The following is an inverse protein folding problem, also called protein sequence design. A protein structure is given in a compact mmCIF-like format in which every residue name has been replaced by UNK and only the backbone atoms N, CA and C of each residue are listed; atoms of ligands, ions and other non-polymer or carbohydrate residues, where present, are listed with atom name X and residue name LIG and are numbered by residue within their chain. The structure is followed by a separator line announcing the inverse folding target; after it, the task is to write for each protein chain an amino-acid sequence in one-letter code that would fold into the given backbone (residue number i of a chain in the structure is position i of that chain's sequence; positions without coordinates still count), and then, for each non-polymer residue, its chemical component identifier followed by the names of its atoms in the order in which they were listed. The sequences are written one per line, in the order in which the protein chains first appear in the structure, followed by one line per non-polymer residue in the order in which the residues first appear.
data_IF_341213389911
#
_entry.id   IF_341213389911
#
_cell.length_a   1.000
_cell.length_b   1.000
_cell.length_c   1.000
_cell.angle_alpha   90.00
_cell.angle_beta   90.00
_cell.angle_gamma   90.00
#
_symmetry.space_group_name_H-M   'P 1'
#
loop_
_entity.id
_entity.type
_entity.pdbx_description
1 polymer ?
#
# COMPACT_ATOMS: atom_id res chain seq x y z
N UNK A 1 -6.60 -13.61 25.18
CA UNK A 1 -5.46 -13.71 23.74
C UNK A 1 -5.42 -12.96 23.07
N UNK A 2 -4.35 -12.58 23.29
CA UNK A 2 -2.99 -11.80 22.89
C UNK A 2 -4.12 -10.59 21.83
N UNK A 3 -3.74 -9.01 22.86
CA UNK A 3 -3.71 -7.91 22.09
C UNK A 3 -2.49 -8.09 21.41
N UNK A 4 -2.09 -8.25 19.92
CA UNK A 4 -0.85 -7.84 19.33
C UNK A 4 -0.68 -6.66 19.04
N UNK A 5 -0.46 -5.04 19.69
CA UNK A 5 0.04 -4.30 19.56
C UNK A 5 1.49 -4.40 19.05
N UNK A 6 1.74 -3.63 17.69
CA UNK A 6 2.94 -3.59 16.98
C UNK A 6 2.47 -2.43 16.50
N UNK A 7 3.48 -1.38 17.16
CA UNK A 7 3.86 -0.30 17.12
C UNK A 7 5.03 -0.26 15.86
N UNK A 8 4.58 0.27 14.82
CA UNK A 8 5.77 0.46 13.58
C UNK A 8 5.84 1.63 13.60
N UNK A 9 6.45 2.91 14.21
CA UNK A 9 7.16 3.98 14.21
C UNK A 9 8.47 3.65 12.81
N UNK A 10 8.50 3.72 12.15
CA UNK A 10 9.59 3.54 11.07
C UNK A 10 9.44 4.92 10.15
N UNK A 11 10.01 5.70 10.74
CA UNK A 11 11.00 6.70 10.24
C UNK A 11 10.41 7.61 8.60
N UNK A 12 10.50 9.04 9.11
CA UNK A 12 10.41 9.78 7.87
C UNK A 12 11.95 10.05 7.14
N UNK A 13 12.14 8.94 6.05
CA UNK A 13 12.50 9.46 5.01
C UNK A 13 12.10 9.73 3.49
N UNK A 14 11.77 11.08 3.74
CA UNK A 14 11.42 11.69 1.86
C UNK A 14 12.28 11.68 1.24
N UNK A 15 12.28 10.47 0.45
CA UNK A 15 13.54 10.45 -0.75
C UNK A 15 12.45 10.23 -1.91
N UNK A 16 11.94 10.87 -2.90
CA UNK A 16 11.25 10.23 -3.83
C UNK A 16 12.17 9.97 -4.85
N UNK A 17 12.72 8.94 -4.68
CA UNK A 17 13.57 8.65 -5.37
C UNK A 17 12.61 7.60 -6.93
N UNK A 18 13.18 7.91 -7.67
CA UNK A 18 12.49 6.96 -9.34
C UNK A 18 13.04 5.66 -9.28
N UNK A 19 12.22 4.94 -8.67
CA UNK A 19 12.72 3.39 -8.44
C UNK A 19 12.61 2.70 -10.19
N UNK A 20 14.00 2.48 -10.17
CA UNK A 20 14.02 1.87 -11.56
C UNK A 20 12.91 0.22 -11.88
N UNK A 21 12.43 0.14 -13.31
CA UNK A 21 11.75 -0.68 -13.49
C UNK A 21 11.70 -2.23 -13.19
N UNK A 22 12.85 -2.74 -13.34
CA UNK A 22 13.56 -3.92 -12.59
C UNK A 22 13.64 -4.28 -11.22
N UNK A 23 13.52 -3.46 -10.18
CA UNK A 23 13.40 -3.44 -8.62
C UNK A 23 12.20 -4.28 -8.53
N UNK A 24 13.05 -4.62 -7.30
CA UNK A 24 12.07 -5.58 -6.42
C UNK A 24 11.10 -4.75 -6.04
N UNK A 25 11.16 -3.44 -5.93
CA UNK A 25 10.35 -2.40 -4.94
C UNK A 25 9.32 -1.86 -6.12
N UNK A 26 9.46 -2.32 -7.74
CA UNK A 26 8.53 -2.04 -9.11
C UNK A 26 7.60 -3.46 -8.61
N UNK A 27 8.17 -4.80 -8.91
CA UNK A 27 7.44 -5.77 -9.02
C UNK A 27 6.49 -5.50 -7.35
N UNK A 28 7.10 -5.10 -6.18
CA UNK A 28 5.94 -4.93 -5.44
C UNK A 28 4.94 -3.85 -5.65
N UNK A 29 4.97 -3.17 -6.10
CA UNK A 29 4.21 -2.27 -5.94
C UNK A 29 3.16 -2.60 -7.51
N UNK A 30 3.41 -3.28 -7.95
CA UNK A 30 2.35 -3.94 -9.57
C UNK A 30 2.09 -4.96 -8.87
N UNK A 31 2.64 -5.91 -8.41
CA UNK A 31 1.58 -7.08 -7.39
C UNK A 31 0.54 -6.02 -6.38
N UNK A 32 1.04 -5.55 -5.74
CA UNK A 32 -0.05 -4.29 -4.88
C UNK A 32 -1.31 -4.11 -5.47
N UNK A 33 -1.11 -3.10 -6.71
CA UNK A 33 -1.77 -2.41 -7.75
C UNK A 33 -2.74 -3.50 -8.43
N UNK A 34 -2.38 -4.49 -8.59
CA UNK A 34 -2.92 -5.50 -9.52
C UNK A 34 -3.68 -6.13 -8.47
N UNK A 35 -3.63 -6.64 -7.39
CA UNK A 35 -4.52 -6.98 -6.19
C UNK A 35 -5.75 -5.72 -5.74
N UNK A 36 -4.97 -4.89 -5.16
CA UNK A 36 -6.13 -3.58 -5.42
C UNK A 36 -7.37 -3.56 -6.38
N UNK A 37 -7.09 -3.55 -7.79
CA UNK A 37 -7.76 -3.65 -8.77
C UNK A 37 -8.58 -5.15 -9.57
N UNK A 38 -7.89 -6.18 -9.13
CA UNK A 38 -9.14 -7.49 -8.71
C UNK A 38 -9.99 -7.22 -7.86
N UNK A 39 -9.81 -6.78 -6.86
CA UNK A 39 -10.86 -6.28 -5.86
C UNK A 39 -11.77 -5.24 -5.60
N UNK A 40 -11.52 -4.62 -6.99
CA UNK A 40 -12.09 -3.38 -7.07
C UNK A 40 -11.90 -1.80 -5.52
N UNK A 41 -10.67 -1.92 -5.05
CA UNK A 41 -9.86 -0.97 -4.63
C UNK A 41 -10.63 -0.95 -2.92
N UNK A 42 -11.21 -2.74 -2.49
CA UNK A 42 -11.70 -3.12 -1.58
C UNK A 42 -10.10 -3.05 -0.50
N UNK A 43 -9.57 -2.56 -0.01
CA UNK A 43 -8.39 -2.51 1.10
C UNK A 43 -8.77 -3.60 1.94
N UNK A 44 -9.97 -3.79 2.50
CA UNK A 44 -9.98 -4.87 3.52
C UNK A 44 -9.75 -6.15 3.10
N UNK A 45 -10.68 -6.69 2.25
CA UNK A 45 -10.06 -7.83 0.84
C UNK A 45 -8.64 -7.99 0.35
N UNK A 46 -7.74 -6.61 0.44
CA UNK A 46 -6.79 -6.83 -0.37
C UNK A 46 -5.64 -7.28 0.43
N UNK A 47 -5.54 -6.66 1.50
CA UNK A 47 -4.86 -7.13 2.86
C UNK A 47 -4.78 -8.27 3.30
N UNK A 48 -6.32 -8.85 3.31
CA UNK A 48 -6.12 -10.50 3.34
C UNK A 48 -5.57 -11.51 2.35
N UNK A 49 -5.83 -10.87 1.08
CA UNK A 49 -5.20 -11.65 -0.09
C UNK A 49 -3.33 -11.38 -0.40
N UNK A 50 -3.01 -10.19 0.39
CA UNK A 50 -2.01 -9.98 0.07
C UNK A 50 -0.97 -10.55 1.65
N UNK A 51 -2.27 -11.13 2.44
CA UNK A 51 -1.41 -11.48 4.16
C UNK A 51 -0.90 -10.66 4.50
N UNK A 52 -1.40 -8.98 4.36
CA UNK A 52 -0.66 -8.15 5.34
C UNK A 52 -1.90 -7.25 6.09
N UNK A 53 -1.35 -6.21 7.15
CA UNK A 53 -2.40 -5.89 7.69
C UNK A 53 -2.58 -4.33 7.05
N UNK A 54 -4.07 -4.04 7.10
CA UNK A 54 -4.52 -3.00 6.43
C UNK A 54 -3.28 -1.42 6.53
N UNK A 55 -2.57 -1.40 7.78
CA UNK A 55 -1.55 -0.48 8.25
C UNK A 55 -0.48 -0.33 7.23
N UNK A 56 -0.27 -1.11 6.85
CA UNK A 56 0.86 -2.06 6.02
C UNK A 56 0.65 -1.89 4.55
N UNK A 57 -0.13 -2.00 4.17
CA UNK A 57 -1.55 -1.67 2.84
C UNK A 57 -0.53 0.01 2.85
N UNK A 58 -1.69 0.79 3.55
CA UNK A 58 -1.71 2.17 3.76
C UNK A 58 -0.35 2.66 3.45
N UNK A 59 0.63 2.61 4.02
CA UNK A 59 1.92 2.83 4.00
C UNK A 59 2.89 2.20 2.79
N UNK A 60 2.18 1.12 2.27
CA UNK A 60 3.17 0.51 0.95
C UNK A 60 2.34 1.41 -0.42
N UNK A 61 1.34 1.87 -0.02
CA UNK A 61 0.56 2.60 -0.94
C UNK A 61 0.84 4.05 -1.22
N UNK A 62 0.72 4.32 0.03
CA UNK A 62 2.06 5.53 0.22
C UNK A 62 3.30 5.98 -0.12
N UNK A 63 3.58 5.15 0.15
CA UNK A 63 5.28 5.13 -0.24
C UNK A 63 5.22 4.50 -1.71
N UNK A 64 4.19 4.05 -2.74
CA UNK A 64 4.13 3.74 -3.93
C UNK A 64 3.63 4.72 -4.50
N UNK A 65 3.32 5.83 -4.57
CA UNK A 65 2.00 6.77 -4.80
C UNK A 65 0.79 5.79 -5.78
N UNK A 66 -0.13 4.82 -4.81
CA UNK A 66 -0.97 4.07 -4.88
C UNK A 66 -1.87 5.01 -4.79
N UNK A 67 -2.77 5.61 -5.47
CA UNK A 67 -3.84 6.53 -5.31
C UNK A 67 -5.39 5.36 -5.66
N UNK A 68 -6.58 5.29 -4.73
CA UNK A 68 -7.50 4.99 -5.59
C UNK A 68 -8.18 5.52 -6.29
N UNK A 69 -9.33 5.35 -7.30
CA UNK A 69 -9.90 6.18 -8.25
C UNK A 69 -11.16 6.97 -7.28
N UNK A 70 -11.44 6.56 -6.31
CA UNK A 70 -12.67 7.15 -5.22
C UNK A 70 -12.13 7.71 -4.56
N UNK A 71 -11.15 8.03 -4.50
CA UNK A 71 -10.22 9.35 -3.29
C UNK A 71 -9.68 10.31 -4.37
N UNK A 72 -10.35 10.22 -5.50
CA UNK A 72 -9.94 11.95 -6.57
C UNK A 72 -10.85 12.75 -6.40
N UNK A 73 -11.99 12.46 -5.75
CA UNK A 73 -13.05 13.48 -5.14
C UNK A 73 -12.83 14.24 -3.72
N UNK A 74 -11.32 14.13 -3.45
CA UNK A 74 -11.80 14.34 -1.69
C UNK A 74 -11.00 15.82 -1.48
N UNK A 75 -11.24 16.75 -2.95
CA UNK A 75 -10.81 18.26 -3.41
C UNK A 75 -11.69 19.31 -3.71
N UNK A 76 -13.09 18.99 -3.75
CA UNK A 76 -14.15 19.82 -4.43
C UNK A 76 -14.77 20.51 -3.08
#
# INVERSE_FOLDING_TARGET
SASLQQEIADDADECTETVPPDSVQFAERSAILNCLKKQKWNISNASRDLCISRATLYRKMKKYSIIPPNEMDWNS
#
